data_IF_183846450261
#
_entry.id   IF_183846450261
#
_cell.length_a   1.000
_cell.length_b   1.000
_cell.length_c   1.000
_cell.angle_alpha   90.00
_cell.angle_beta   90.00
_cell.angle_gamma   90.00
#
_symmetry.space_group_name_H-M   'P 1'
#
loop_
_entity.id
_entity.type
_entity.pdbx_description
1 polymer ?
#
# COMPACT_ATOMS: atom_id res chain seq x y z
N UNK A 1 3.60 -58.80 -15.39
CA UNK A 1 4.51 -57.80 -14.94
C UNK A 1 4.80 -57.58 -13.72
N UNK A 2 6.23 -57.62 -12.99
CA UNK A 2 6.34 -57.43 -12.10
C UNK A 2 7.00 -55.88 -11.94
N UNK A 3 6.32 -54.95 -10.89
CA UNK A 3 6.66 -54.17 -10.61
C UNK A 3 7.68 -53.46 -10.40
N UNK A 4 9.07 -52.74 -10.58
CA UNK A 4 10.36 -52.42 -10.43
C UNK A 4 9.68 -51.14 -9.64
N UNK A 5 10.55 -51.79 -7.78
CA UNK A 5 10.91 -50.99 -6.89
C UNK A 5 11.69 -49.99 -7.00
N UNK A 6 11.32 -48.23 -7.43
CA UNK A 6 12.15 -47.80 -7.27
C UNK A 6 12.23 -47.71 -5.24
N UNK A 7 13.62 -47.25 -5.13
CA UNK A 7 14.55 -47.24 -3.80
C UNK A 7 14.23 -45.55 -4.25
N UNK A 8 13.68 -45.01 -3.85
CA UNK A 8 14.12 -42.96 -4.00
C UNK A 8 14.77 -42.98 -2.77
N UNK A 9 15.92 -42.17 -3.44
CA UNK A 9 16.63 -41.55 -2.15
C UNK A 9 16.36 -40.40 -1.38
N UNK A 10 15.80 -40.72 -0.64
CA UNK A 10 15.17 -39.26 0.36
C UNK A 10 16.11 -38.45 0.62
N UNK A 11 17.53 -38.53 0.76
CA UNK A 11 18.39 -36.99 0.89
C UNK A 11 18.34 -36.60 -0.33
N UNK A 12 18.45 -37.28 -1.45
CA UNK A 12 18.88 -36.22 -2.74
C UNK A 12 17.24 -35.52 -3.05
N UNK A 13 16.19 -36.35 -2.73
CA UNK A 13 14.82 -35.67 -2.80
C UNK A 13 14.50 -34.41 -1.99
N UNK A 14 15.11 -34.39 -1.09
CA UNK A 14 15.32 -32.97 0.06
C UNK A 14 15.89 -32.26 -0.30
N UNK A 15 17.26 -32.38 -0.99
CA UNK A 15 18.38 -31.56 -1.46
C UNK A 15 17.59 -30.89 -2.65
N UNK A 16 16.61 -31.45 -3.87
CA UNK A 16 16.02 -30.78 -4.76
C UNK A 16 15.02 -30.14 -4.34
N UNK A 17 14.15 -30.17 -3.34
CA UNK A 17 12.98 -29.61 -2.62
C UNK A 17 13.43 -28.12 -2.19
N UNK A 18 14.09 -28.75 -1.08
CA UNK A 18 14.51 -27.47 -0.02
C UNK A 18 14.46 -26.06 -0.89
N UNK A 19 15.57 -25.97 -1.91
CA UNK A 19 15.35 -24.50 -2.86
C UNK A 19 13.99 -23.83 -2.66
N UNK A 20 13.13 -24.62 -3.58
CA UNK A 20 11.50 -24.47 -4.28
C UNK A 20 10.99 -24.31 -2.92
N UNK A 21 11.30 -24.80 -2.03
CA UNK A 21 10.19 -24.80 -0.85
C UNK A 21 10.86 -23.25 0.08
N UNK A 22 11.93 -22.88 0.36
CA UNK A 22 12.59 -21.61 0.52
C UNK A 22 12.15 -20.51 -0.44
N UNK A 23 12.02 -20.35 -1.88
CA UNK A 23 11.44 -19.42 -2.88
C UNK A 23 10.03 -19.06 -2.50
N UNK A 24 9.30 -20.15 -2.24
CA UNK A 24 8.07 -20.04 -2.24
C UNK A 24 7.44 -19.15 -1.01
N UNK A 25 8.32 -19.89 0.21
CA UNK A 25 8.27 -19.20 1.47
C UNK A 25 8.71 -17.33 1.13
N UNK A 26 9.63 -17.27 1.00
CA UNK A 26 10.18 -16.15 0.67
C UNK A 26 9.24 -15.35 -0.04
N UNK A 27 8.34 -15.70 -0.98
CA UNK A 27 7.27 -14.92 -2.26
C UNK A 27 6.29 -14.97 -1.04
N UNK A 28 5.88 -15.91 -0.40
CA UNK A 28 4.82 -15.85 0.24
C UNK A 28 4.73 -14.77 1.63
N UNK A 29 5.93 -14.97 1.96
CA UNK A 29 5.97 -13.70 3.37
C UNK A 29 5.94 -12.21 2.91
N UNK A 30 6.83 -12.43 1.48
CA UNK A 30 7.04 -10.67 0.87
C UNK A 30 6.02 -9.97 0.38
N UNK A 31 4.75 -11.32 -0.45
CA UNK A 31 3.40 -10.91 -0.63
C UNK A 31 2.53 -10.60 0.76
N UNK A 32 2.84 -11.36 1.57
CA UNK A 32 2.14 -10.46 3.29
C UNK A 32 2.07 -8.99 4.15
N UNK A 33 3.59 -9.46 3.30
CA UNK A 33 3.81 -7.74 3.76
C UNK A 33 3.61 -6.68 2.73
N UNK A 34 3.26 -7.09 1.63
CA UNK A 34 3.48 -5.96 0.54
C UNK A 34 1.43 -5.80 1.25
N UNK A 35 0.80 -6.79 1.08
CA UNK A 35 -0.79 -6.58 1.63
C UNK A 35 -0.99 -5.84 2.73
N UNK A 36 -0.51 -6.07 3.73
CA UNK A 36 -0.39 -5.61 5.12
C UNK A 36 0.16 -3.57 4.80
N UNK A 37 0.82 -3.67 4.04
CA UNK A 37 1.39 -2.29 4.17
C UNK A 37 0.16 -1.67 3.20
N UNK A 38 -0.39 -2.45 2.11
CA UNK A 38 -1.46 -1.75 1.18
C UNK A 38 -2.17 -1.15 2.15
N UNK A 39 -2.92 -2.36 3.03
CA UNK A 39 -3.55 -1.91 3.87
C UNK A 39 -3.17 -0.27 5.14
N UNK A 40 -2.30 -0.31 5.29
CA UNK A 40 -1.88 0.30 5.95
C UNK A 40 -1.57 2.10 5.43
N UNK A 41 -1.09 1.63 4.18
CA UNK A 41 -0.27 3.30 3.16
C UNK A 41 -1.49 3.52 2.59
N UNK A 42 -2.64 2.68 2.04
CA UNK A 42 -3.70 3.25 1.18
C UNK A 42 -4.79 2.98 1.87
N UNK A 43 -5.68 3.87 2.90
CA UNK A 43 -6.91 3.28 3.50
C UNK A 43 -7.60 3.42 1.99
N UNK A 44 -8.95 2.53 2.45
CA UNK A 44 -9.87 2.29 1.15
C UNK A 44 -10.25 3.71 0.34
N UNK A 45 -10.19 3.54 -0.43
CA UNK A 45 -10.67 4.46 -1.82
C UNK A 45 -11.84 5.69 -1.19
N UNK A 46 -12.56 4.79 -0.24
CA UNK A 46 -14.19 5.38 0.43
C UNK A 46 -13.42 6.20 1.65
N UNK A 47 -12.44 6.02 2.72
CA UNK A 47 -11.56 6.53 3.50
C UNK A 47 -11.34 8.09 2.98
N UNK A 48 -10.38 7.77 1.99
CA UNK A 48 -9.97 9.17 1.51
C UNK A 48 -11.14 10.28 0.34
N UNK A 49 -11.85 9.33 0.04
CA UNK A 49 -13.05 10.27 -0.56
C UNK A 49 -13.88 11.21 0.73
N UNK A 50 -14.01 9.98 2.07
CA UNK A 50 -14.72 10.83 3.10
C UNK A 50 -13.62 11.97 3.16
N UNK A 51 -12.40 11.78 3.64
CA UNK A 51 -11.85 12.81 4.29
C UNK A 51 -11.70 14.24 3.41
N UNK A 52 -11.38 13.56 2.40
CA UNK A 52 -11.54 15.35 1.13
C UNK A 52 -12.92 15.52 0.79
N UNK A 53 -13.57 14.75 0.78
CA UNK A 53 -15.14 15.36 1.26
C UNK A 53 -15.42 16.56 2.14
N UNK A 54 -14.77 15.65 3.66
CA UNK A 54 -15.05 16.64 4.90
C UNK A 54 -14.13 17.93 4.68
N UNK A 55 -13.27 18.13 3.88
CA UNK A 55 -12.12 18.69 3.88
C UNK A 55 -12.27 19.68 3.04
N UNK A 56 -12.82 19.78 1.97
CA UNK A 56 -13.93 20.80 0.82
C UNK A 56 -15.03 21.46 1.72
N UNK A 57 -16.06 19.89 2.01
CA UNK A 57 -17.27 21.13 3.03
C UNK A 57 -16.63 22.45 4.65
N UNK A 58 -15.68 21.59 5.16
CA UNK A 58 -14.93 22.50 5.91
C UNK A 58 -14.23 23.91 5.28
N UNK A 59 -13.73 23.87 3.86
CA UNK A 59 -13.57 25.15 3.22
C UNK A 59 -14.82 25.57 2.44
N UNK A 60 -15.45 24.69 2.11
CA UNK A 60 -16.57 26.01 1.73
C UNK A 60 -17.48 26.86 2.78
N UNK A 61 -17.70 25.73 3.97
CA UNK A 61 -18.27 26.73 5.42
C UNK A 61 -17.21 27.66 5.83
N UNK A 62 -16.21 27.57 5.39
CA UNK A 62 -15.21 29.11 5.18
C UNK A 62 -16.02 30.24 4.82
N UNK A 63 -16.78 31.45 5.09
CA UNK A 63 -16.97 32.63 4.58
C UNK A 63 -15.41 32.97 3.75
N UNK A 64 -15.84 32.36 2.25
CA UNK A 64 -14.98 32.57 1.22
C UNK A 64 -14.70 34.28 1.58
N UNK A 65 -12.87 34.52 1.91
CA UNK A 65 -12.46 35.55 2.00
C UNK A 65 -12.53 36.25 0.33
N UNK A 66 -13.07 37.02 0.09
CA UNK A 66 -13.09 37.68 -1.50
C UNK A 66 -12.06 38.94 -1.07
N UNK A 67 -10.88 38.59 -2.11
CA UNK A 67 -9.75 39.69 -2.21
C UNK A 67 -10.17 40.53 -3.57
N UNK A 68 -10.07 42.17 -2.53
CA UNK A 68 -10.12 42.86 -3.98
C UNK A 68 -8.91 43.29 -4.68
N UNK A 69 -7.49 42.44 -4.65
CA UNK A 69 -6.49 42.78 -5.41
C UNK A 69 -5.49 41.33 -4.92
N UNK A 70 -4.79 41.17 -6.97
CA UNK A 70 -3.74 39.95 -6.11
C UNK A 70 -2.70 40.21 -5.20
N UNK A 71 -2.33 41.29 -4.95
CA UNK A 71 -1.06 41.37 -3.46
C UNK A 71 -2.15 41.26 -2.58
N UNK A 72 -3.07 41.39 -2.36
CA UNK A 72 -4.11 40.75 -0.80
C UNK A 72 -3.82 38.99 -1.11
N UNK A 73 -4.48 38.84 -1.96
CA UNK A 73 -4.15 37.35 -1.91
C UNK A 73 -3.02 36.75 -1.75
N UNK A 74 -1.94 37.20 -2.74
CA UNK A 74 -0.46 36.49 -2.10
C UNK A 74 0.24 36.69 -0.83
N UNK A 75 -0.47 38.24 -0.35
CA UNK A 75 0.34 38.00 1.11
C UNK A 75 -0.54 37.25 2.04
N UNK A 76 -1.78 36.72 1.88
CA UNK A 76 -2.28 35.79 2.91
C UNK A 76 -2.20 34.72 2.27
N UNK A 77 -1.81 33.97 1.17
CA UNK A 77 -0.67 32.64 0.47
C UNK A 77 0.24 32.58 1.45
N UNK A 78 0.87 33.74 1.55
CA UNK A 78 2.54 33.83 2.25
C UNK A 78 2.13 33.36 3.79
N UNK A 79 1.10 34.05 4.28
CA UNK A 79 0.88 33.74 6.00
C UNK A 79 0.47 32.55 5.83
N UNK A 80 0.07 31.41 5.15
CA UNK A 80 -0.22 30.26 5.13
C UNK A 80 0.53 29.43 5.25
N UNK A 81 1.72 30.03 4.50
CA UNK A 81 2.73 28.72 4.03
C UNK A 81 3.90 28.84 5.31
N UNK A 82 3.00 29.78 7.22
CA UNK A 82 4.43 29.60 8.01
C UNK A 82 3.95 28.94 9.35
#
# INVERSE_FOLDING_TARGET
MKAKGHVIDEDALVERLLPKIEDRIKTDVVRSLISALEDQIYPPESAFRGEFVRRVEKASRGKGKVFKTTMELEAHLKSLST
#
